data_IF_307629213317
#
_entry.id   IF_307629213317
#
_cell.length_a   1.000
_cell.length_b   1.000
_cell.length_c   1.000
_cell.angle_alpha   90.00
_cell.angle_beta   90.00
_cell.angle_gamma   90.00
#
_symmetry.space_group_name_H-M   'P 1'
#
loop_
_entity.id
_entity.type
_entity.pdbx_description
1 polymer ?
#
# COMPACT_ATOMS: atom_id res chain seq x y z
N UNK A 1 19.04 -6.64 12.96
CA UNK A 1 17.68 -6.50 11.70
C UNK A 1 18.00 -7.04 10.34
N UNK A 2 17.02 -7.20 9.57
CA UNK A 2 17.27 -8.50 7.97
C UNK A 2 17.91 -7.91 7.21
N UNK A 3 17.91 -8.78 6.32
CA UNK A 3 18.44 -8.84 5.03
C UNK A 3 20.03 -9.02 4.60
N UNK A 4 20.22 -9.73 5.96
CA UNK A 4 21.96 -9.81 5.94
C UNK A 4 22.36 -10.49 4.56
N UNK A 5 22.05 -11.16 3.85
CA UNK A 5 22.94 -11.16 2.42
C UNK A 5 23.20 -9.83 1.41
N UNK A 6 22.74 -8.85 1.93
CA UNK A 6 22.60 -7.84 0.70
C UNK A 6 24.11 -6.90 1.92
N UNK A 7 25.34 -6.68 1.34
CA UNK A 7 26.28 -5.70 1.83
C UNK A 7 25.71 -4.45 2.08
N UNK A 8 25.65 -3.93 3.09
CA UNK A 8 25.23 -2.65 3.03
C UNK A 8 26.72 -1.78 3.59
N UNK A 9 27.26 -1.24 2.93
CA UNK A 9 28.78 -0.89 3.02
C UNK A 9 28.67 1.24 3.55
N UNK A 10 30.12 1.34 4.02
CA UNK A 10 30.52 3.11 4.19
C UNK A 10 31.35 2.82 2.67
N UNK A 11 31.03 3.80 2.04
CA UNK A 11 31.94 4.16 0.86
C UNK A 11 32.75 5.23 0.98
N UNK A 12 33.94 5.22 0.69
CA UNK A 12 35.17 6.05 0.81
C UNK A 12 35.74 5.84 -0.47
N UNK A 13 35.85 7.07 -0.94
CA UNK A 13 36.13 7.81 -2.14
C UNK A 13 37.22 9.36 -2.13
N UNK A 14 38.68 7.96 -2.11
CA UNK A 14 39.70 9.14 -2.23
C UNK A 14 40.69 9.10 -3.39
N UNK A 15 40.57 10.21 -4.41
CA UNK A 15 41.60 10.47 -5.67
C UNK A 15 41.35 9.55 -6.55
N UNK A 16 39.77 8.93 -6.21
CA UNK A 16 38.81 8.37 -7.32
C UNK A 16 38.48 9.25 -8.67
N UNK A 17 38.92 7.75 -9.51
CA UNK A 17 38.66 8.68 -11.02
C UNK A 17 36.72 8.14 -11.07
N UNK A 18 36.56 9.93 -11.42
CA UNK A 18 35.16 9.40 -12.15
C UNK A 18 34.96 10.38 -13.17
N UNK A 19 33.48 10.03 -13.93
CA UNK A 19 33.24 10.67 -15.44
C UNK A 19 31.49 11.46 -14.95
N UNK A 20 31.34 12.04 -15.63
CA UNK A 20 30.29 12.89 -15.78
C UNK A 20 29.55 12.19 -16.23
N UNK A 21 28.56 12.26 -15.95
CA UNK A 21 27.11 11.74 -16.27
C UNK A 21 26.15 12.76 -16.12
N UNK A 22 25.40 13.31 -17.68
CA UNK A 22 24.74 13.97 -18.04
C UNK A 22 25.20 15.70 -18.07
N UNK A 23 24.52 16.82 -17.57
CA UNK A 23 25.35 17.58 -17.64
C UNK A 23 26.15 18.26 -15.76
N UNK A 24 26.73 19.19 -16.15
CA UNK A 24 27.26 19.70 -15.02
C UNK A 24 26.09 20.05 -14.06
N UNK A 25 26.04 20.01 -12.86
CA UNK A 25 25.15 20.61 -11.88
C UNK A 25 23.76 20.07 -12.15
N UNK A 26 23.88 18.96 -13.08
CA UNK A 26 22.16 18.78 -13.11
C UNK A 26 22.38 17.15 -12.32
N UNK A 27 23.16 16.89 -11.42
CA UNK A 27 23.33 15.04 -10.69
C UNK A 27 21.69 14.67 -10.03
N UNK A 28 21.16 15.63 -9.59
CA UNK A 28 20.20 15.45 -9.06
C UNK A 28 19.10 14.94 -9.86
N UNK A 29 18.63 15.81 -10.88
CA UNK A 29 17.76 15.73 -12.00
C UNK A 29 17.93 14.36 -12.63
N UNK A 30 19.47 13.90 -12.90
CA UNK A 30 19.63 12.77 -13.46
C UNK A 30 19.21 11.35 -12.62
N UNK A 31 19.76 11.58 -11.51
CA UNK A 31 19.34 10.52 -10.29
C UNK A 31 17.54 10.04 -9.80
N UNK A 32 17.06 11.07 -10.23
CA UNK A 32 15.53 11.57 -9.94
C UNK A 32 14.76 10.59 -11.73
N UNK A 33 15.40 10.51 -12.29
CA UNK A 33 14.73 9.23 -13.70
C UNK A 33 14.88 8.12 -13.23
N UNK A 34 16.23 7.31 -12.34
CA UNK A 34 15.99 6.25 -11.47
C UNK A 34 14.89 6.01 -10.42
N UNK A 35 14.60 7.13 -9.66
CA UNK A 35 13.84 6.86 -8.64
C UNK A 35 12.25 6.13 -8.74
N UNK A 36 12.16 6.36 -9.51
CA UNK A 36 10.29 5.95 -9.79
C UNK A 36 10.45 4.17 -10.41
N UNK A 37 11.75 4.00 -10.64
CA UNK A 37 11.72 2.51 -10.40
C UNK A 37 12.72 1.54 -9.33
N UNK A 38 13.13 2.75 -8.62
CA UNK A 38 13.65 2.85 -7.30
C UNK A 38 12.26 1.74 -6.28
N UNK A 39 11.81 3.12 -6.16
CA UNK A 39 10.48 3.31 -5.69
C UNK A 39 9.73 1.71 -5.45
N UNK A 40 9.44 1.57 -7.24
CA UNK A 40 8.04 0.26 -7.35
C UNK A 40 9.55 -0.93 -7.41
N UNK A 41 10.55 -0.76 -7.21
CA UNK A 41 11.02 -2.02 -6.79
C UNK A 41 11.16 -2.12 -5.27
N UNK A 42 11.00 -1.12 -4.25
CA UNK A 42 10.98 -1.45 -3.18
C UNK A 42 9.53 -2.10 -2.86
N UNK A 43 8.54 -1.08 -3.24
CA UNK A 43 6.77 -1.45 -3.35
C UNK A 43 6.56 -2.75 -3.34
N UNK A 44 7.48 -3.74 -4.65
CA UNK A 44 7.15 -4.77 -5.12
C UNK A 44 8.11 -5.99 -3.71
N UNK A 45 9.21 -5.50 -3.18
CA UNK A 45 9.39 -6.11 -1.80
C UNK A 45 8.37 -6.02 -0.53
N UNK A 46 7.19 -4.68 -0.21
CA UNK A 46 6.31 -4.68 0.48
C UNK A 46 5.30 -6.26 0.26
N UNK A 47 5.13 -6.38 -1.48
CA UNK A 47 3.81 -7.22 -2.02
C UNK A 47 4.66 -8.37 -1.48
N UNK A 48 6.11 -8.78 -1.88
CA UNK A 48 6.63 -10.42 -1.50
C UNK A 48 6.93 -10.66 -0.29
N UNK A 49 7.09 -9.99 0.54
CA UNK A 49 7.25 -9.87 1.99
C UNK A 49 5.55 -10.13 2.90
N UNK A 50 4.25 -9.57 1.88
CA UNK A 50 3.24 -10.16 2.19
C UNK A 50 2.37 -11.54 1.94
N UNK A 51 3.23 -11.49 0.37
CA UNK A 51 2.55 -12.83 0.15
C UNK A 51 2.98 -14.09 0.67
N UNK A 52 4.66 -14.36 0.90
CA UNK A 52 5.56 -15.39 1.46
C UNK A 52 4.98 -15.28 2.89
N UNK A 53 4.29 -14.08 3.67
CA UNK A 53 3.64 -14.26 4.79
C UNK A 53 2.28 -15.08 5.13
N UNK A 54 1.46 -14.51 3.73
CA UNK A 54 0.43 -15.26 3.77
C UNK A 54 0.65 -16.46 3.35
N UNK A 55 1.42 -17.07 2.45
CA UNK A 55 1.67 -18.50 2.07
C UNK A 55 1.62 -19.31 3.21
N UNK A 56 2.78 -18.89 3.95
CA UNK A 56 3.22 -19.42 5.60
C UNK A 56 2.34 -19.98 6.26
N UNK A 57 1.46 -18.40 6.86
CA UNK A 57 0.59 -18.62 7.87
C UNK A 57 -0.56 -19.15 7.62
N UNK A 58 -1.18 -19.24 6.22
CA UNK A 58 -2.36 -20.09 5.87
C UNK A 58 -2.16 -21.56 5.74
N UNK A 59 -0.97 -21.90 5.54
CA UNK A 59 -0.23 -23.52 5.09
C UNK A 59 -0.33 -23.36 6.83
N UNK A 60 0.33 -23.50 7.63
CA UNK A 60 0.32 -23.16 9.06
C UNK A 60 -1.18 -23.73 10.08
N UNK A 61 -2.07 -22.24 9.57
CA UNK A 61 -3.37 -22.08 9.74
C UNK A 61 -4.07 -23.65 9.74
N UNK A 62 -3.64 -24.64 8.61
CA UNK A 62 -4.56 -25.41 7.84
C UNK A 62 -4.20 -26.98 8.94
N UNK A 63 -3.11 -26.89 9.20
CA UNK A 63 -2.65 -27.88 10.08
C UNK A 63 -2.45 -27.58 11.50
N UNK A 64 -2.28 -26.78 11.96
CA UNK A 64 -2.60 -26.21 13.86
C UNK A 64 -3.79 -26.53 14.18
N UNK A 65 -3.57 -27.84 15.08
CA UNK A 65 -4.68 -27.43 16.42
C UNK A 65 -4.50 -26.53 17.39
N UNK A 66 -5.43 -26.04 17.55
CA UNK A 66 -5.61 -25.00 19.07
C UNK A 66 -6.80 -24.70 19.18
N UNK A 67 -7.75 -25.04 20.82
CA UNK A 67 -8.61 -24.92 21.10
C UNK A 67 -9.63 -25.57 20.20
N UNK A 68 -11.17 -25.50 20.67
CA UNK A 68 -12.34 -25.69 19.96
C UNK A 68 -12.65 -24.52 19.09
N UNK A 69 -13.72 -24.08 18.06
CA UNK A 69 -14.62 -23.06 17.79
C UNK A 69 -15.33 -22.66 18.82
N UNK A 70 -15.82 -21.05 18.81
CA UNK A 70 -16.27 -20.98 19.42
C UNK A 70 -18.40 -20.92 19.09
N UNK A 71 -18.46 -21.35 17.46
CA UNK A 71 -19.63 -21.47 16.81
C UNK A 71 -19.44 -23.09 17.32
N UNK A 72 -18.98 -23.86 18.11
CA UNK A 72 -19.11 -25.14 18.12
C UNK A 72 -18.09 -25.83 17.42
N UNK A 73 -17.74 -27.40 17.44
CA UNK A 73 -16.50 -28.15 16.93
C UNK A 73 -17.16 -28.03 15.21
N UNK A 74 -15.34 -28.02 15.21
CA UNK A 74 -15.52 -28.16 13.44
C UNK A 74 -14.92 -29.05 13.15
N UNK A 75 -13.73 -29.76 13.71
CA UNK A 75 -13.17 -31.42 13.55
C UNK A 75 -13.79 -32.20 14.88
N UNK A 76 -14.43 -32.84 14.51
CA UNK A 76 -14.97 -33.94 16.05
C UNK A 76 -13.98 -34.59 16.28
N UNK A 77 -13.40 -35.28 15.17
CA UNK A 77 -12.35 -36.83 14.69
C UNK A 77 -11.20 -35.82 15.58
N UNK A 78 -11.05 -34.82 15.67
CA UNK A 78 -9.35 -34.33 15.97
C UNK A 78 -9.68 -34.14 17.71
N UNK A 79 -8.42 -33.76 18.31
CA UNK A 79 -8.44 -33.50 19.47
C UNK A 79 -9.02 -32.10 20.28
N UNK A 80 -8.47 -31.05 19.08
CA UNK A 80 -8.65 -29.70 18.91
C UNK A 80 -8.93 -29.73 17.36
N UNK A 81 -9.79 -28.16 17.36
CA UNK A 81 -10.31 -27.61 16.01
C UNK A 81 -8.96 -27.03 15.28
N UNK A 82 -8.66 -27.07 13.93
CA UNK A 82 -7.56 -26.26 13.41
C UNK A 82 -7.77 -24.67 13.77
N UNK A 83 -6.53 -23.92 13.96
CA UNK A 83 -6.75 -22.79 14.12
C UNK A 83 -7.19 -21.92 12.87
N UNK A 84 -7.31 -22.20 11.54
CA UNK A 84 -7.85 -21.63 10.55
C UNK A 84 -9.75 -21.22 11.07
N UNK A 85 -10.11 -21.94 11.77
CA UNK A 85 -11.71 -22.14 11.82
C UNK A 85 -11.76 -20.19 13.02
N UNK A 86 -10.94 -20.27 13.55
CA UNK A 86 -11.09 -18.49 14.33
C UNK A 86 -10.82 -17.54 13.55
N UNK A 87 -11.98 -17.06 14.10
CA UNK A 87 -12.37 -15.50 13.18
C UNK A 87 -10.69 -14.49 13.08
N UNK A 88 -10.38 -14.28 13.80
CA UNK A 88 -9.16 -13.52 14.52
C UNK A 88 -8.07 -14.13 13.68
N UNK A 89 -7.49 -15.51 13.15
CA UNK A 89 -6.68 -15.77 12.86
C UNK A 89 -7.05 -15.87 11.19
N UNK A 90 -8.46 -15.79 10.80
CA UNK A 90 -8.57 -15.49 9.49
C UNK A 90 -8.65 -14.05 9.27
N UNK A 91 -8.82 -13.35 9.63
CA UNK A 91 -8.31 -11.55 9.76
C UNK A 91 -7.31 -11.90 9.48
N UNK A 92 -6.13 -11.72 9.92
CA UNK A 92 -4.53 -11.88 10.09
C UNK A 92 -4.14 -12.02 8.69
N UNK A 93 -4.69 -13.56 8.06
CA UNK A 93 -4.37 -14.15 6.65
C UNK A 93 -4.91 -13.40 5.72
N UNK A 94 -6.09 -13.08 5.37
CA UNK A 94 -7.10 -12.46 5.25
C UNK A 94 -6.25 -10.97 4.84
N UNK A 95 -5.95 -9.96 5.27
CA UNK A 95 -4.65 -9.24 5.84
C UNK A 95 -3.88 -9.32 4.90
N UNK A 96 -3.16 -9.78 4.95
CA UNK A 96 -1.64 -10.10 4.31
C UNK A 96 -2.20 -10.60 2.13
N UNK A 97 -3.30 -11.83 2.08
CA UNK A 97 -3.87 -11.69 0.75
C UNK A 97 -4.31 -10.69 0.59
N UNK A 98 -5.01 -9.82 1.11
CA UNK A 98 -5.73 -8.51 0.75
C UNK A 98 -4.72 -7.40 0.18
N UNK A 99 -3.52 -7.06 0.90
CA UNK A 99 -2.49 -6.56 0.41
C UNK A 99 -1.51 -7.42 -0.79
N UNK A 100 -1.25 -8.34 -0.36
CA UNK A 100 -0.30 -9.53 -1.49
C UNK A 100 -1.05 -9.05 -2.79
N UNK A 101 -2.45 -9.00 -3.38
CA UNK A 101 -3.14 -9.46 -4.49
C UNK A 101 -3.55 -8.04 -4.68
N UNK A 102 -3.63 -7.22 -3.78
CA UNK A 102 -4.31 -5.54 -4.33
C UNK A 102 -3.19 -4.99 -4.57
N UNK A 103 -1.74 -5.04 -3.90
CA UNK A 103 -0.32 -4.53 -3.86
C UNK A 103 0.06 -4.99 -5.48
N UNK A 104 -0.25 -6.59 -5.63
CA UNK A 104 0.18 -7.29 -6.99
C UNK A 104 -0.52 -6.41 -8.82
N UNK A 105 -1.88 -6.12 -7.83
CA UNK A 105 -2.43 -5.41 -8.98
C UNK A 105 -2.02 -4.14 -9.60
N UNK A 106 -1.82 -3.07 -8.30
CA UNK A 106 -1.18 -2.30 -8.71
C UNK A 106 0.99 -2.01 -9.28
N UNK A 107 1.06 -3.03 -8.94
CA UNK A 107 2.40 -3.05 -9.00
C UNK A 107 2.60 -3.72 -10.81
N UNK A 108 2.02 -4.18 -11.28
CA UNK A 108 2.14 -4.83 -12.53
C UNK A 108 1.16 -3.79 -13.35
N UNK A 109 0.15 -2.71 -12.93
CA UNK A 109 -0.28 -1.56 -13.35
C UNK A 109 0.79 -0.80 -13.62
N UNK A 110 1.95 -0.37 -12.63
CA UNK A 110 2.80 0.78 -12.78
C UNK A 110 4.09 0.19 -13.87
N UNK A 111 4.21 -1.09 -13.85
CA UNK A 111 5.69 -2.11 -14.09
C UNK A 111 4.56 -1.63 -16.01
N UNK A 112 3.51 -1.78 -16.60
CA UNK A 112 2.51 -1.82 -17.32
C UNK A 112 2.90 -0.20 -18.16
N UNK A 113 2.32 0.60 -17.52
CA UNK A 113 2.67 1.75 -17.58
C UNK A 113 4.48 2.59 -17.61
N UNK A 114 4.97 1.97 -16.98
CA UNK A 114 6.63 2.42 -17.35
C UNK A 114 6.95 1.63 -18.72
N UNK A 115 6.80 0.17 -19.24
CA UNK A 115 7.00 -0.55 -20.28
C UNK A 115 6.20 0.43 -21.50
N UNK A 116 5.18 0.68 -21.15
CA UNK A 116 4.17 1.91 -21.90
C UNK A 116 5.53 3.27 -22.48
N UNK A 117 5.48 3.75 -21.42
CA UNK A 117 6.51 5.22 -21.49
C UNK A 117 7.36 4.96 -22.42
N UNK A 118 8.41 3.65 -22.08
CA UNK A 118 9.93 3.05 -22.44
C UNK A 118 9.52 3.01 -24.11
N UNK A 119 8.61 2.67 -24.91
CA UNK A 119 8.60 2.38 -25.99
C UNK A 119 7.54 3.32 -26.80
N UNK A 120 7.07 4.24 -26.43
CA UNK A 120 5.92 5.08 -26.64
C UNK A 120 6.48 6.28 -27.39
N UNK A 121 5.79 6.44 -28.96
CA UNK A 121 6.43 7.59 -29.39
C UNK A 121 5.61 9.09 -29.42
N UNK A 122 4.39 8.72 -29.02
CA UNK A 122 3.47 10.06 -28.79
C UNK A 122 3.55 10.54 -27.39
N UNK A 123 4.31 12.16 -27.49
CA UNK A 123 4.82 13.12 -26.76
C UNK A 123 4.08 12.85 -25.45
N UNK A 124 2.28 13.35 -25.99
CA UNK A 124 0.86 13.42 -25.27
C UNK A 124 1.09 12.31 -24.27
N UNK A 125 1.17 11.20 -24.71
CA UNK A 125 0.78 10.21 -24.01
C UNK A 125 2.31 10.19 -22.92
N UNK A 126 3.51 9.80 -23.35
CA UNK A 126 4.56 10.10 -22.56
C UNK A 126 4.23 10.60 -21.28
N UNK A 127 3.84 12.32 -21.61
CA UNK A 127 3.78 13.47 -20.43
C UNK A 127 2.68 12.58 -19.64
N UNK A 128 1.36 12.17 -20.27
CA UNK A 128 0.60 11.80 -18.95
C UNK A 128 0.92 10.38 -18.53
N UNK A 129 1.64 9.55 -18.85
CA UNK A 129 2.24 8.69 -18.34
C UNK A 129 2.89 8.53 -17.21
N UNK A 130 3.89 9.58 -17.53
CA UNK A 130 5.04 9.99 -16.38
C UNK A 130 4.27 10.95 -15.09
N UNK A 131 3.22 11.60 -15.43
CA UNK A 131 2.86 12.37 -14.58
C UNK A 131 1.89 11.53 -13.35
N UNK A 132 0.96 10.30 -14.71
CA UNK A 132 0.38 9.12 -13.74
C UNK A 132 1.33 8.39 -13.07
N UNK A 133 2.65 7.52 -13.72
CA UNK A 133 3.14 7.20 -12.52
C UNK A 133 3.82 7.85 -11.57
N UNK A 134 4.76 9.25 -11.93
CA UNK A 134 4.93 10.10 -10.50
C UNK A 134 3.88 10.25 -9.57
N UNK A 135 2.30 10.06 -9.74
CA UNK A 135 1.35 9.92 -8.43
C UNK A 135 1.66 8.96 -7.67
N UNK A 136 1.55 7.96 -8.79
CA UNK A 136 1.46 6.39 -8.08
C UNK A 136 2.51 5.31 -7.27
N UNK A 137 3.92 5.77 -7.56
CA UNK A 137 5.07 5.61 -7.13
C UNK A 137 5.33 6.04 -5.16
N UNK A 138 5.18 7.29 -5.21
CA UNK A 138 4.94 7.46 -3.52
C UNK A 138 3.97 6.42 -2.85
N UNK A 139 2.83 6.29 -3.41
CA UNK A 139 1.84 5.99 -2.58
C UNK A 139 2.31 4.51 -2.45
N UNK A 140 2.59 3.76 -4.05
CA UNK A 140 2.74 2.46 -3.70
C UNK A 140 4.25 1.98 -2.72
N UNK A 141 5.04 2.42 -2.79
CA UNK A 141 6.24 2.21 -1.78
C UNK A 141 5.90 2.53 -0.54
N UNK A 142 5.20 3.91 -0.19
CA UNK A 142 4.64 3.62 1.03
C UNK A 142 3.98 3.21 1.90
N UNK A 143 2.76 3.06 0.89
CA UNK A 143 1.46 2.07 1.75
C UNK A 143 1.72 0.61 1.71
N UNK A 144 2.23 -0.11 0.37
CA UNK A 144 2.99 -1.54 0.46
C UNK A 144 3.68 -1.91 1.32
N UNK A 145 4.76 -1.17 1.39
CA UNK A 145 5.93 -1.27 2.34
C UNK A 145 5.57 -1.35 3.74
N UNK A 146 5.01 -0.49 4.00
CA UNK A 146 4.23 -0.33 5.61
C UNK A 146 3.15 -1.25 5.73
N UNK A 147 2.41 -1.78 4.83
CA UNK A 147 1.27 -2.79 4.92
C UNK A 147 2.06 -4.15 4.86
N UNK A 148 2.89 -4.24 3.75
CA UNK A 148 3.57 -5.53 3.87
C UNK A 148 4.34 -5.75 5.26
N UNK A 149 4.88 -4.81 5.71
CA UNK A 149 5.84 -4.49 6.94
C UNK A 149 3.99 -5.98 8.02
N UNK A 150 3.26 -4.57 8.56
CA UNK A 150 1.87 -5.47 8.96
C UNK A 150 1.90 -6.58 8.43
N UNK A 151 1.35 -7.31 7.35
CA UNK A 151 1.20 -8.24 7.23
C UNK A 151 2.05 -9.07 7.52
N UNK A 152 3.20 -9.18 7.47
CA UNK A 152 4.53 -9.79 8.14
C UNK A 152 4.18 -10.39 10.01
N UNK A 153 3.74 -9.17 10.28
CA UNK A 153 3.77 -9.21 11.87
C UNK A 153 2.36 -9.80 12.31
N UNK A 154 1.32 -9.40 11.51
CA UNK A 154 -0.01 -10.36 11.78
C UNK A 154 0.35 -11.35 10.73
N UNK A 155 0.88 -12.24 9.72
CA UNK A 155 0.99 -13.52 9.83
C UNK A 155 2.21 -14.40 10.70
N UNK A 156 3.01 -13.49 11.70
CA UNK A 156 3.37 -14.15 12.81
C UNK A 156 3.14 -14.54 13.73
N UNK A 157 2.01 -13.93 14.04
CA UNK A 157 0.96 -13.68 14.83
C UNK A 157 -0.06 -14.89 15.16
N UNK A 158 -0.40 -15.43 13.78
CA UNK A 158 -0.90 -16.87 13.47
C UNK A 158 -0.20 -18.31 14.03
N UNK A 159 1.27 -17.71 14.21
CA UNK A 159 2.08 -19.04 14.33
C UNK A 159 2.46 -18.97 15.75
N UNK A 160 1.68 -17.98 16.81
CA UNK A 160 2.10 -17.78 18.19
C UNK A 160 3.09 -17.77 18.65
N UNK A 161 3.88 -18.68 19.87
CA UNK A 161 5.42 -18.60 20.22
C UNK A 161 5.90 -19.27 19.09
N UNK A 162 5.76 -20.30 18.52
CA UNK A 162 6.35 -20.50 17.44
C UNK A 162 6.92 -19.25 15.88
N UNK A 163 5.89 -18.43 15.80
CA UNK A 163 6.59 -17.52 14.85
C UNK A 163 7.80 -16.66 15.31
N UNK A 164 8.10 -16.49 17.02
CA UNK A 164 9.53 -15.45 17.14
C UNK A 164 10.19 -16.72 17.28
N UNK A 165 10.32 -17.57 16.94
CA UNK A 165 12.05 -18.93 16.64
C UNK A 165 12.36 -19.11 15.45
N UNK A 166 13.78 -18.82 15.69
CA UNK A 166 14.51 -18.70 13.99
C UNK A 166 14.24 -20.57 13.37
N UNK A 167 14.41 -20.03 12.37
CA UNK A 167 14.13 -21.43 11.30
C UNK A 167 12.95 -22.04 10.44
N UNK A 168 11.79 -21.10 11.06
CA UNK A 168 10.48 -21.35 10.02
C UNK A 168 10.17 -20.19 9.27
N UNK A 169 11.15 -19.14 8.94
CA UNK A 169 11.05 -18.28 7.93
C UNK A 169 10.05 -17.11 8.66
N UNK A 170 9.21 -17.33 9.48
CA UNK A 170 8.61 -15.95 9.53
C UNK A 170 9.15 -15.00 10.47
N UNK A 171 9.72 -14.84 11.80
CA UNK A 171 10.73 -14.00 12.19
C UNK A 171 11.53 -13.57 11.05
N UNK A 172 12.11 -14.23 10.12
CA UNK A 172 12.86 -13.40 9.07
C UNK A 172 12.10 -12.57 8.17
N UNK A 173 11.19 -12.71 7.90
CA UNK A 173 9.80 -12.26 6.85
C UNK A 173 10.11 -10.50 7.52
N UNK A 174 9.39 -10.76 8.81
CA UNK A 174 9.28 -9.39 9.05
C UNK A 174 10.20 -8.62 9.69
N UNK A 175 12.00 -9.15 10.04
CA UNK A 175 12.90 -8.34 10.26
C UNK A 175 13.61 -7.73 8.54
N UNK A 176 13.06 -8.84 7.59
CA UNK A 176 13.28 -8.58 6.16
C UNK A 176 12.25 -7.32 5.65
N UNK A 177 11.10 -7.40 5.99
CA UNK A 177 10.38 -6.20 5.34
C UNK A 177 10.49 -5.07 5.94
N UNK A 178 11.13 -5.13 7.25
CA UNK A 178 11.22 -3.38 7.97
C UNK A 178 11.98 -2.48 6.84
N UNK A 179 13.19 -2.74 5.96
CA UNK A 179 13.77 -1.94 5.51
C UNK A 179 13.20 -1.29 4.31
N UNK A 180 11.77 -1.74 3.71
CA UNK A 180 11.17 -1.51 2.85
C UNK A 180 10.48 0.11 3.12
N UNK A 181 10.17 0.17 4.30
CA UNK A 181 9.55 1.54 4.92
C UNK A 181 10.53 2.45 5.15
N UNK A 182 11.97 1.88 5.03
CA UNK A 182 13.10 3.17 5.37
C UNK A 182 13.93 3.71 4.19
N UNK A 183 14.44 2.30 3.54
CA UNK A 183 15.40 2.70 2.28
C UNK A 183 14.55 3.45 1.33
N UNK A 184 15.33 4.09 -0.04
CA UNK A 184 14.62 5.01 -0.87
C UNK A 184 14.09 5.98 -0.31
N UNK A 185 14.04 6.35 0.58
CA UNK A 185 12.92 7.71 1.34
C UNK A 185 11.82 7.23 2.31
N UNK A 186 12.06 7.27 3.03
CA UNK A 186 10.80 6.99 4.18
C UNK A 186 9.92 7.24 4.11
N UNK A 187 8.32 6.22 4.66
CA UNK A 187 7.36 6.74 4.56
C UNK A 187 6.87 8.23 4.27
N UNK A 188 7.61 9.00 5.36
CA UNK A 188 7.53 10.40 6.01
C UNK A 188 7.83 11.06 4.65
N UNK A 189 9.07 10.76 4.27
CA UNK A 189 9.79 11.38 2.83
C UNK A 189 8.95 11.23 1.57
N UNK A 190 8.30 10.10 1.26
CA UNK A 190 7.42 9.53 0.37
C UNK A 190 5.72 10.89 0.52
N UNK A 191 5.70 10.66 1.76
CA UNK A 191 4.60 10.78 2.19
C UNK A 191 4.65 12.95 2.14
N UNK A 192 5.76 13.34 2.37
CA UNK A 192 5.53 14.87 1.83
C UNK A 192 6.04 14.93 0.46
N UNK A 193 6.75 14.17 -0.33
CA UNK A 193 7.06 14.36 -1.65
C UNK A 193 5.48 14.15 -2.46
N UNK A 194 4.98 13.27 -1.90
CA UNK A 194 3.46 13.06 -2.72
C UNK A 194 2.19 14.43 -2.00
N UNK A 195 2.50 14.76 -1.45
CA UNK A 195 1.09 15.90 -1.23
C UNK A 195 2.01 17.39 -1.32
N UNK A 196 3.31 17.34 -1.44
CA UNK A 196 3.72 18.50 -2.09
C UNK A 196 4.44 18.55 -3.03
N UNK A 197 4.78 17.81 -3.88
CA UNK A 197 5.19 17.75 -5.28
C UNK A 197 4.09 17.53 -6.55
N UNK A 198 3.97 16.27 -5.45
CA UNK A 198 2.74 15.49 -6.50
C UNK A 198 1.15 15.54 -6.75
N UNK A 199 0.71 16.57 -5.89
CA UNK A 199 -0.71 16.69 -5.47
C UNK A 199 -0.76 18.35 -5.20
N UNK A 200 -0.25 19.14 -4.68
CA UNK A 200 -0.29 20.49 -4.39
C UNK A 200 0.40 21.07 -5.15
N UNK A 201 1.40 21.12 -5.71
CA UNK A 201 2.23 21.69 -6.52
C UNK A 201 1.51 22.22 -7.70
N UNK A 202 1.37 23.38 -8.75
CA UNK A 202 1.47 23.39 -9.73
C UNK A 202 2.47 22.94 -11.02
N UNK A 203 3.37 22.14 -10.32
CA UNK A 203 4.36 21.58 -11.19
C UNK A 203 4.65 19.99 -11.16
N UNK A 204 3.47 19.69 -10.30
CA UNK A 204 3.34 18.25 -10.11
C UNK A 204 2.18 17.47 -11.10
N UNK A 205 1.94 17.50 -12.49
CA UNK A 205 1.71 17.50 -13.73
C UNK A 205 0.19 16.86 -13.13
N UNK A 206 -0.12 16.28 -14.46
CA UNK A 206 -1.70 15.75 -14.05
C UNK A 206 -2.39 14.42 -13.39
N UNK A 207 -1.24 13.85 -12.83
CA UNK A 207 -1.51 12.76 -12.25
C UNK A 207 -2.30 12.32 -11.29
N UNK A 208 -2.17 13.14 -10.49
CA UNK A 208 -3.77 13.51 -9.17
C UNK A 208 -5.37 13.13 -9.87
N UNK A 209 -5.50 14.13 -11.42
CA UNK A 209 -6.75 14.40 -11.95
C UNK A 209 -7.03 13.03 -12.75
N UNK A 210 -5.59 11.95 -13.34
CA UNK A 210 -5.27 11.38 -14.20
C UNK A 210 -5.92 10.11 -13.15
N UNK A 211 -5.83 10.17 -12.23
CA UNK A 211 -5.66 9.11 -11.33
C UNK A 211 -7.49 9.05 -10.77
N UNK A 212 -8.07 10.69 -10.35
CA UNK A 212 -9.28 10.62 -10.03
C UNK A 212 -10.60 10.56 -11.18
N UNK A 213 -10.05 10.65 -12.57
CA UNK A 213 -10.60 10.24 -13.53
C UNK A 213 -10.99 8.73 -13.94
N UNK A 214 -9.83 8.12 -13.70
CA UNK A 214 -9.63 6.83 -13.87
C UNK A 214 -10.85 5.57 -12.82
N UNK A 215 -10.76 6.59 -11.17
CA UNK A 215 -11.55 5.89 -10.21
C UNK A 215 -13.33 6.47 -10.81
N UNK A 216 -13.41 7.47 -11.19
CA UNK A 216 -14.36 7.66 -11.50
C UNK A 216 -15.23 7.45 -12.49
N UNK A 217 -14.51 6.44 -13.76
CA UNK A 217 -14.40 5.67 -14.82
C UNK A 217 -14.85 4.79 -14.75
N UNK A 218 -14.42 3.86 -13.13
CA UNK A 218 -15.06 2.60 -12.64
C UNK A 218 -16.21 2.57 -12.12
N UNK A 219 -15.96 3.88 -11.14
CA UNK A 219 -17.07 3.52 -10.28
C UNK A 219 -18.63 3.91 -11.06
N UNK A 220 -18.44 4.87 -12.04
CA UNK A 220 -19.46 5.42 -12.45
C UNK A 220 -21.04 4.35 -13.02
N UNK A 221 -20.43 3.16 -13.63
CA UNK A 221 -20.98 1.98 -14.24
C UNK A 221 -22.10 1.70 -13.14
N UNK A 222 -21.64 1.32 -12.03
CA UNK A 222 -21.52 0.60 -10.85
C UNK A 222 -22.70 1.77 -9.75
N UNK A 223 -22.88 2.81 -9.89
CA UNK A 223 -23.34 3.78 -8.92
C UNK A 223 -24.43 3.51 -8.61
N UNK A 224 -25.53 2.31 -9.55
CA UNK A 224 -27.24 2.53 -9.12
C UNK A 224 -26.96 1.45 -9.32
N UNK A 225 -26.05 0.37 -9.71
CA UNK A 225 -26.26 -1.11 -9.05
C UNK A 225 -26.46 -1.60 -8.21
N UNK A 226 -27.25 -2.64 -7.94
CA UNK A 226 -27.66 -3.17 -6.80
C UNK A 226 -26.28 -4.12 -6.27
N UNK A 227 -26.64 -4.56 -5.11
CA UNK A 227 -25.43 -5.58 -4.79
C UNK A 227 -23.96 -5.01 -4.22
N UNK A 228 -23.27 -5.84 -3.90
CA UNK A 228 -21.44 -6.13 -3.21
C UNK A 228 -20.88 -4.69 -3.92
N UNK A 229 -20.91 -4.96 -5.51
CA UNK A 229 -20.01 -4.13 -6.25
C UNK A 229 -20.45 -2.75 -6.58
N UNK A 230 -22.16 -2.44 -6.22
CA UNK A 230 -22.31 -1.27 -6.42
C UNK A 230 -22.58 -0.51 -5.00
N UNK A 231 -22.19 -0.90 -3.80
CA UNK A 231 -21.85 -0.44 -2.21
C UNK A 231 -20.45 0.29 -2.54
N UNK A 232 -19.50 -0.77 -3.20
CA UNK A 232 -18.37 -0.11 -3.35
C UNK A 232 -17.71 0.33 -4.09
N UNK A 233 -18.32 1.03 -5.20
CA UNK A 233 -18.73 1.65 -6.47
C UNK A 233 -18.94 3.12 -5.45
N UNK A 234 -20.00 2.71 -4.62
CA UNK A 234 -20.47 4.38 -4.03
C UNK A 234 -19.84 5.09 -2.65
N UNK A 235 -19.42 3.92 -2.26
CA UNK A 235 -17.80 4.01 -0.86
C UNK A 235 -16.92 4.90 -1.58
N UNK A 236 -16.13 3.94 -3.06
CA UNK A 236 -15.17 4.54 -3.69
C UNK A 236 -15.16 6.41 -3.34
N UNK A 237 -16.21 6.49 -4.48
CA UNK A 237 -17.04 7.77 -4.96
C UNK A 237 -17.06 8.56 -3.97
N UNK A 238 -17.70 8.53 -2.78
CA UNK A 238 -17.55 9.08 -1.58
C UNK A 238 -16.24 9.39 -0.98
N UNK A 239 -15.22 8.74 -0.73
CA UNK A 239 -13.99 8.93 -0.96
C UNK A 239 -12.93 9.72 -1.80
N UNK A 240 -13.48 9.57 -3.14
CA UNK A 240 -12.67 10.77 -3.37
C UNK A 240 -13.44 11.92 -3.64
N UNK A 241 -14.62 12.00 -3.33
CA UNK A 241 -15.36 13.53 -3.38
C UNK A 241 -14.70 13.73 -1.60
N UNK A 242 -14.20 13.30 -0.53
CA UNK A 242 -13.68 13.30 0.71
C UNK A 242 -12.10 14.08 0.29
N UNK A 243 -11.47 12.99 -0.39
CA UNK A 243 -10.04 13.48 -0.89
C UNK A 243 -10.08 14.41 -1.44
N UNK A 244 -10.90 14.86 -2.76
CA UNK A 244 -10.55 16.14 -2.90
C UNK A 244 -10.68 17.23 -2.25
N UNK A 245 -12.15 17.53 -1.75
CA UNK A 245 -12.24 18.14 -0.34
C UNK A 245 -11.09 18.66 1.02
N UNK A 246 -10.35 17.46 1.12
CA UNK A 246 -9.23 17.42 2.11
C UNK A 246 -8.42 18.13 1.22
N UNK A 247 -7.74 17.79 -0.04
CA UNK A 247 -6.84 18.50 -0.98
C UNK A 247 -7.00 20.15 -0.86
N UNK A 248 -8.08 20.26 -0.91
CA UNK A 248 -8.23 21.71 -1.03
C UNK A 248 -8.34 22.59 0.06
N UNK A 249 -8.92 21.72 1.19
CA UNK A 249 -8.62 22.43 3.09
C UNK A 249 -7.02 22.37 3.25
N UNK A 250 -6.14 21.26 3.03
CA UNK A 250 -4.86 21.30 3.36
C UNK A 250 -4.20 22.30 2.58
N UNK A 251 -4.52 22.44 1.13
CA UNK A 251 -3.75 23.62 0.02
C UNK A 251 -3.89 24.70 0.78
N UNK A 252 -5.07 25.32 1.34
CA UNK A 252 -5.85 26.72 1.52
C UNK A 252 -4.71 27.01 2.90
N UNK A 253 -4.91 25.60 3.98
CA UNK A 253 -4.26 25.71 5.47
C UNK A 253 -2.50 25.93 4.87
N UNK A 254 -2.41 25.15 3.94
CA UNK A 254 -1.11 25.55 3.84
C UNK A 254 -0.16 26.88 3.24
N UNK A 255 -0.75 27.58 2.13
CA UNK A 255 -0.84 28.54 2.03
C UNK A 255 -0.47 29.86 3.64
N UNK A 256 -0.94 29.35 4.67
CA UNK A 256 -0.33 30.32 5.97
C UNK A 256 0.40 29.68 6.55
N UNK A 257 0.50 28.17 7.10
CA UNK A 257 0.94 27.17 7.51
C UNK A 257 1.91 26.50 6.79
N UNK A 258 3.03 26.17 6.41
CA UNK A 258 3.55 24.81 5.24
C UNK A 258 3.68 23.70 6.33
N UNK A 259 3.94 24.07 7.82
CA UNK A 259 4.36 22.73 8.56
C UNK A 259 3.25 21.93 8.82
N UNK A 260 1.96 22.78 8.87
CA UNK A 260 0.92 22.20 8.06
C UNK A 260 0.51 20.72 7.10
N UNK A 261 1.33 21.10 6.28
CA UNK A 261 0.99 20.40 4.74
C UNK A 261 2.06 19.01 5.10
N UNK A 262 2.95 18.83 5.98
CA UNK A 262 3.92 18.10 6.52
C UNK A 262 3.38 17.11 7.66
N UNK A 263 2.82 17.82 8.42
CA UNK A 263 2.31 17.15 9.64
C UNK A 263 0.85 16.47 9.08
N UNK A 264 -0.16 16.57 7.68
CA UNK A 264 -0.82 16.38 7.29
C UNK A 264 -0.37 14.96 6.37
N UNK A 265 0.60 15.07 5.98
CA UNK A 265 1.48 14.29 4.61
C UNK A 265 1.18 12.45 5.19
N UNK A 266 1.33 12.04 6.02
CA UNK A 266 1.18 10.72 6.11
C UNK A 266 -0.12 10.17 5.87
N UNK A 267 -0.90 10.82 6.95
CA UNK A 267 -2.55 10.54 6.71
C UNK A 267 -3.06 10.76 5.51
N UNK A 268 -2.64 11.53 4.96
CA UNK A 268 -3.04 12.00 3.45
C UNK A 268 -2.54 10.90 2.46
N UNK A 269 -1.27 10.42 2.79
CA UNK A 269 -0.85 9.67 1.83
C UNK A 269 -1.77 8.25 2.11
N UNK A 270 -1.85 7.60 3.25
CA UNK A 270 -2.34 6.38 3.74
C UNK A 270 -3.67 5.85 3.10
N UNK A 271 -4.39 7.23 3.28
CA UNK A 271 -6.34 7.57 2.64
C UNK A 271 -6.15 7.63 1.19
N UNK A 272 -4.91 8.36 0.72
CA UNK A 272 -5.00 7.85 -0.68
C UNK A 272 -5.04 6.48 -1.20
N UNK A 273 -3.49 6.24 -0.20
CA UNK A 273 -3.40 4.10 -0.10
C UNK A 273 -4.60 3.59 -0.56
N UNK A 274 -5.66 3.47 1.14
CA UNK A 274 -6.92 3.33 0.64
C UNK A 274 -7.46 2.79 -0.43
N UNK A 275 -7.89 4.26 -1.24
CA UNK A 275 -8.71 4.51 -2.09
C UNK A 275 -7.55 3.56 -3.21
N UNK A 276 -6.41 4.29 -2.95
CA UNK A 276 -6.02 3.36 -4.87
C UNK A 276 -6.51 1.53 -4.15
N UNK A 277 -5.73 1.05 -3.44
CA UNK A 277 -5.89 -0.48 -3.18
C UNK A 277 -7.75 -0.55 -3.39
N UNK A 278 -8.75 -0.33 -2.86
CA UNK A 278 -9.83 -0.37 -2.88
C UNK A 278 -10.32 -0.35 -4.52
N UNK A 279 -10.03 0.56 -5.23
CA UNK A 279 -9.74 1.14 -6.63
C UNK A 279 -9.18 -0.48 -7.35
N UNK A 280 -8.64 -1.23 -7.14
CA UNK A 280 -7.53 -2.49 -7.51
C UNK A 280 -8.23 -3.32 -7.20
N UNK A 281 -9.09 -3.48 -6.13
CA UNK A 281 -9.85 -4.89 -5.93
C UNK A 281 -11.27 -4.24 -6.76
N UNK A 282 -12.13 -3.23 -6.90
CA UNK A 282 -12.89 -3.29 -7.37
C UNK A 282 -12.86 -3.67 -8.54
N UNK A 283 -11.31 -3.04 -9.24
CA UNK A 283 -11.40 -4.01 -11.14
C UNK A 283 -11.25 -5.15 -10.99
N UNK A 284 -10.93 -6.29 -9.75
CA UNK A 284 -10.70 -7.01 -9.62
C UNK A 284 -11.76 -8.11 -9.62
N UNK A 285 -12.79 -7.17 -8.56
CA UNK A 285 -14.03 -7.75 -8.39
C UNK A 285 -15.38 -7.59 -9.67
N UNK A 286 -15.11 -6.76 -10.56
CA UNK A 286 -15.78 -6.62 -11.74
C UNK A 286 -15.44 -7.66 -12.51
N UNK A 287 -14.17 -7.79 -12.75
CA UNK A 287 -13.58 -8.79 -13.44
C UNK A 287 -14.27 -10.22 -13.42
N UNK A 288 -14.19 -10.86 -12.04
CA UNK A 288 -14.36 -12.06 -11.15
C UNK A 288 -16.01 -12.02 -11.43
N UNK A 289 -16.90 -11.72 -10.91
CA UNK A 289 -18.43 -11.79 -10.88
C UNK A 289 -18.85 -11.37 -12.24
N UNK A 290 -18.18 -11.34 -13.48
CA UNK A 290 -18.43 -11.46 -14.75
C UNK A 290 -18.20 -13.45 -15.61
N UNK A 291 -17.00 -13.46 -14.56
CA UNK A 291 -16.36 -14.97 -14.78
C UNK A 291 -17.54 -15.64 -14.31
N UNK A 292 -18.25 -15.58 -12.55
CA UNK A 292 -18.60 -16.26 -11.89
C UNK A 292 -20.36 -16.56 -12.49
N UNK A 293 -20.83 -14.95 -12.88
CA UNK A 293 -22.20 -14.91 -13.48
C UNK A 293 -22.21 -15.89 -15.06
N UNK A 294 -20.80 -16.17 -15.73
CA UNK A 294 -21.20 -16.79 -16.65
C UNK A 294 -20.65 -18.45 -16.38
N UNK A 295 -20.51 -18.61 -15.04
CA UNK A 295 -20.73 -20.03 -15.02
C UNK A 295 -18.65 -20.68 -14.89
N UNK A 296 -17.84 -19.76 -14.80
CA UNK A 296 -16.61 -20.05 -15.51
C UNK A 296 -15.56 -19.68 -13.89
N UNK A 297 -16.13 -20.42 -13.30
CA UNK A 297 -15.49 -20.35 -11.60
C UNK A 297 -15.38 -21.75 -11.65
N UNK A 298 -14.69 -22.77 -11.99
CA UNK A 298 -14.73 -24.25 -11.75
C UNK A 298 -13.72 -24.43 -10.63
N UNK A 299 -13.34 -23.55 -10.08
CA UNK A 299 -11.89 -23.82 -8.97
C UNK A 299 -12.41 -22.67 -8.07
N UNK A 300 -13.14 -21.58 -7.46
CA UNK A 300 -13.96 -21.08 -7.37
C UNK A 300 -12.59 -19.91 -6.86
N UNK A 301 -11.52 -19.57 -8.28
CA UNK A 301 -10.80 -18.55 -8.08
C UNK A 301 -11.16 -17.15 -7.78
N UNK A 302 -12.30 -17.38 -8.84
CA UNK A 302 -12.84 -15.29 -8.47
C UNK A 302 -14.11 -15.62 -7.83
N UNK A 303 -14.83 -16.33 -6.87
CA UNK A 303 -15.55 -16.17 -6.08
C UNK A 303 -14.49 -15.94 -4.55
N UNK A 304 -13.25 -16.36 -4.68
CA UNK A 304 -12.15 -15.77 -3.70
C UNK A 304 -11.89 -14.21 -3.79
N UNK A 305 -11.99 -13.80 -4.69
CA UNK A 305 -11.32 -12.42 -5.40
C UNK A 305 -12.62 -11.64 -4.97
N UNK A 306 -13.70 -11.96 -5.39
CA UNK A 306 -14.64 -11.51 -4.48
C UNK A 306 -15.01 -11.30 -3.27
N UNK A 307 -14.98 -12.13 -2.51
CA UNK A 307 -14.67 -12.54 -0.95
C UNK A 307 -13.57 -11.66 -0.17
N UNK A 308 -12.66 -11.58 -1.20
CA UNK A 308 -11.16 -10.98 -0.64
C UNK A 308 -11.84 -9.52 -0.96
N UNK A 309 -12.50 -9.10 -2.15
CA UNK A 309 -12.91 -7.40 -1.93
C UNK A 309 -13.76 -7.24 -0.88
N UNK A 310 -14.55 -8.35 -0.26
CA UNK A 310 -15.22 -7.84 0.62
C UNK A 310 -14.80 -7.76 2.07
N UNK A 311 -13.79 -8.21 2.28
CA UNK A 311 -12.84 -8.12 3.33
C UNK A 311 -12.34 -6.73 3.25
N UNK A 312 -11.90 -6.17 2.26
CA UNK A 312 -11.06 -5.10 1.64
C UNK A 312 -11.99 -4.25 2.37
N UNK A 313 -13.19 -4.04 1.93
CA UNK A 313 -14.26 -2.81 1.66
C UNK A 313 -14.81 -2.69 3.15
N UNK A 314 -14.90 -4.00 3.88
CA UNK A 314 -15.50 -3.99 5.45
C UNK A 314 -14.56 -3.37 6.36
N UNK A 315 -13.27 -3.82 5.73
CA UNK A 315 -12.25 -4.08 7.23
C UNK A 315 -11.25 -3.28 6.54
N UNK A 316 -10.80 -3.22 5.90
CA UNK A 316 -9.20 -2.40 5.88
C UNK A 316 -10.30 -1.15 5.19
N UNK A 317 -10.67 -0.52 4.38
CA UNK A 317 -11.22 0.49 3.99
C UNK A 317 -11.70 1.80 5.07
N UNK A 318 -12.68 1.37 6.39
CA UNK A 318 -12.41 2.04 7.04
C UNK A 318 -11.35 2.60 8.23
N UNK A 319 -10.10 1.95 7.63
CA UNK A 319 -9.28 2.90 8.22
C UNK A 319 -8.73 3.81 8.01
N UNK A 320 -9.22 4.34 6.63
CA UNK A 320 -9.02 5.27 6.32
C UNK A 320 -9.73 6.76 6.66
N UNK A 321 -10.87 6.24 7.42
CA UNK A 321 -11.64 7.65 8.30
C UNK A 321 -10.84 7.98 9.27
N UNK A 322 -9.71 7.36 10.07
CA UNK A 322 -9.21 7.47 10.79
C UNK A 322 -7.69 8.41 10.22
N UNK A 323 -7.55 8.24 9.08
CA UNK A 323 -6.54 9.01 8.93
C UNK A 323 -7.35 10.25 7.97
N UNK A 324 -8.43 10.22 7.68
CA UNK A 324 -9.35 11.51 7.22
C UNK A 324 -9.41 12.66 7.99
N UNK A 325 -9.90 12.05 9.50
CA UNK A 325 -9.91 12.92 10.65
C UNK A 325 -8.52 13.31 10.86
N UNK A 326 -7.44 12.61 11.06
CA UNK A 326 -6.50 13.16 11.42
C UNK A 326 -5.56 14.29 10.28
N UNK A 327 -5.47 13.92 9.12
CA UNK A 327 -5.16 14.89 8.51
C UNK A 327 -5.55 16.36 8.01
N UNK A 328 -6.74 16.60 8.56
CA UNK A 328 -7.60 18.08 8.61
C UNK A 328 -7.12 18.54 9.79
N UNK A 329 -7.10 18.00 10.78
CA UNK A 329 -6.90 18.25 12.44
C UNK A 329 -5.25 19.49 12.55
N UNK A 330 -5.87 20.36 12.87
CA UNK A 330 -4.73 21.47 13.63
C UNK A 330 -3.15 20.35 13.77
N UNK A 331 -2.08 21.02 13.55
CA UNK A 331 -0.87 20.39 14.02
C UNK A 331 -0.37 21.29 15.48
N UNK A 332 -0.61 21.94 16.41
CA UNK A 332 -0.29 22.70 17.73
C UNK A 332 1.29 22.31 18.35
N UNK A 333 1.42 20.78 17.81
CA UNK A 333 2.57 20.05 18.27
C UNK A 333 3.46 20.50 17.80
N UNK A 334 3.79 21.20 16.84
CA UNK A 334 5.07 21.71 15.84
C UNK A 334 5.31 22.85 16.76
N UNK A 335 4.71 23.17 17.53
CA UNK A 335 5.27 24.65 18.28
C UNK A 335 5.36 24.01 19.69
N UNK A 336 4.96 22.88 19.70
CA UNK A 336 5.45 22.47 21.33
C UNK A 336 7.39 22.37 21.13
N UNK A 337 7.96 23.03 22.20
CA UNK A 337 9.19 23.25 22.37
C UNK A 337 10.17 21.60 22.98
N UNK A 338 10.68 20.96 21.82
CA UNK A 338 10.85 19.73 21.92
C UNK A 338 12.05 19.61 23.50
N UNK A 339 12.60 21.15 24.29
CA UNK A 339 13.67 20.80 25.18
C UNK A 339 12.59 20.22 26.54
N UNK A 340 11.48 20.39 26.53
CA UNK A 340 10.46 20.12 27.29
C UNK A 340 10.29 18.49 27.39
N UNK A 341 11.01 17.81 26.42
CA UNK A 341 10.56 16.42 26.72
C UNK A 341 11.38 15.93 27.47
N UNK A 342 10.87 15.32 28.59
CA UNK A 342 11.65 14.52 29.92
C UNK A 342 12.57 13.93 29.12
N UNK A 343 13.52 14.02 29.00
CA UNK A 343 14.87 12.58 28.63
C UNK A 343 16.06 13.05 30.13
N UNK A 344 15.69 13.52 30.94
CA UNK A 344 16.27 13.18 32.26
C UNK A 344 15.99 12.37 33.01
N UNK A 345 17.26 11.48 32.54
CA UNK A 345 17.98 10.13 34.11
C UNK A 345 19.25 10.52 33.83
#
# INVERSE_FOLDING_TARGET
MGIHSNSTCQLSFENSLGYLIGKESEGMKEMFTFMNGARMGCAQQGIAHAEMAFQNALHYARERGSMRSLSGTKYPEKPQDLILVHPNVRQNILMAKAVAEGGRALVLDLARMLDTLSITKDKKLARALDDEIGFYTPIAKGCLTEWGLEAAIRCQQVWGGHGYIKGNGMEQIVRDARIGTIYEGTTGVQAMDFIGRKVLSKKGGAGKDIFAQRLSDLVRPHLISRGAIGNYARQLWLMQKRWKLATARIGLKGMKDRDFVAAASEDFLMYSGYMMLGYYWLRMAVAAEKQVAAGKDTDGFYQAKLDTCQFVFDRLLPRSEGHHSIMLNPSPFTSINPETWDISN
#
